data_IF_296965633584
#
_entry.id   IF_296965633584
#
_cell.length_a   1.000
_cell.length_b   1.000
_cell.length_c   1.000
_cell.angle_alpha   90.00
_cell.angle_beta   90.00
_cell.angle_gamma   90.00
#
_symmetry.space_group_name_H-M   'P 1'
#
loop_
_entity.id
_entity.type
_entity.pdbx_description
1 polymer ?
#
# COMPACT_ATOMS: atom_id res chain seq x y z
N UNK A 1 -4.49 -18.72 8.22
CA UNK A 1 -5.18 -18.09 6.91
C UNK A 1 -5.35 -16.48 7.08
N UNK A 2 -5.28 -15.86 6.68
CA UNK A 2 -5.32 -14.10 7.01
C UNK A 2 -6.26 -13.90 5.81
N UNK A 3 -7.84 -13.21 6.85
CA UNK A 3 -8.59 -12.84 5.18
C UNK A 3 -8.75 -11.09 5.83
N UNK A 4 -8.57 -10.61 4.55
CA UNK A 4 -8.76 -9.37 4.54
C UNK A 4 -9.66 -8.42 3.77
N UNK A 5 -10.89 -7.87 4.33
CA UNK A 5 -12.01 -7.48 3.20
C UNK A 5 -11.48 -6.14 2.27
N UNK A 6 -12.00 -5.86 1.64
CA UNK A 6 -11.51 -4.46 0.77
C UNK A 6 -12.55 -3.69 0.43
N UNK A 7 -13.18 -2.83 0.10
CA UNK A 7 -14.31 -2.42 -0.87
C UNK A 7 -13.82 -1.70 -1.86
N UNK A 8 -14.25 -1.57 -2.59
CA UNK A 8 -13.71 -1.04 -4.18
C UNK A 8 -14.99 0.10 -5.12
N UNK A 9 -14.22 0.96 -5.54
CA UNK A 9 -15.20 1.75 -6.54
C UNK A 9 -16.05 0.65 -7.69
N UNK A 10 -16.74 1.18 -8.64
CA UNK A 10 -17.13 0.68 -9.71
C UNK A 10 -16.08 0.01 -10.54
N UNK A 11 -16.31 -1.18 -10.51
CA UNK A 11 -15.15 -1.94 -11.80
C UNK A 11 -13.80 -2.19 -10.87
N UNK A 12 -13.61 -1.88 -9.62
CA UNK A 12 -12.50 -1.76 -8.90
C UNK A 12 -12.07 -3.19 -8.47
N UNK A 13 -12.96 -4.19 -8.24
CA UNK A 13 -12.60 -5.70 -7.62
C UNK A 13 -12.25 -6.62 -8.92
N UNK A 14 -12.03 -5.86 -10.04
CA UNK A 14 -11.28 -7.06 -11.37
C UNK A 14 -10.14 -7.26 -10.86
N UNK A 15 -9.33 -8.06 -11.60
CA UNK A 15 -7.80 -8.60 -11.16
C UNK A 15 -7.27 -7.18 -11.76
N UNK A 16 -7.34 -6.97 -13.07
CA UNK A 16 -6.24 -5.99 -13.29
C UNK A 16 -6.60 -4.95 -12.27
N UNK A 17 -7.44 -4.22 -12.03
CA UNK A 17 -7.79 -2.73 -11.41
C UNK A 17 -7.46 -2.76 -9.78
N UNK A 18 -7.94 -4.18 -9.56
CA UNK A 18 -7.13 -4.86 -7.68
C UNK A 18 -5.67 -4.74 -7.62
N UNK A 19 -5.08 -5.36 -8.76
CA UNK A 19 -3.66 -4.81 -8.53
C UNK A 19 -3.06 -3.87 -8.38
N UNK A 20 -4.01 -2.96 -9.20
CA UNK A 20 -3.38 -1.40 -8.95
C UNK A 20 -3.45 -0.94 -8.15
N UNK A 21 -4.77 -1.49 -7.28
CA UNK A 21 -4.85 -0.63 -6.21
C UNK A 21 -4.36 -1.34 -4.86
N UNK A 22 -3.85 -2.67 -5.21
CA UNK A 22 -2.75 -2.96 -4.30
C UNK A 22 -1.50 -2.18 -4.37
N UNK A 23 -1.27 -1.82 -5.54
CA UNK A 23 0.55 -1.24 -5.87
C UNK A 23 0.01 0.22 -5.16
N UNK A 24 -0.68 1.14 -5.76
CA UNK A 24 -0.83 2.43 -5.15
C UNK A 24 -0.88 2.42 -3.80
N UNK A 25 -1.55 1.28 -3.15
CA UNK A 25 -1.90 1.69 -1.61
C UNK A 25 -1.19 0.45 -0.48
N UNK A 26 0.03 -0.13 -1.41
CA UNK A 26 0.71 -0.74 -0.58
C UNK A 26 -0.11 -1.90 0.39
N UNK A 27 -0.73 -2.57 -0.09
CA UNK A 27 -1.62 -3.50 0.59
C UNK A 27 -0.84 -4.80 0.25
N UNK A 28 0.08 -5.26 -0.58
CA UNK A 28 1.35 -6.38 -0.33
C UNK A 28 2.07 -5.80 1.08
N UNK A 29 2.34 -4.64 1.10
CA UNK A 29 2.92 -4.36 2.47
C UNK A 29 2.45 -4.65 3.33
N UNK A 30 0.97 -4.87 3.64
CA UNK A 30 -0.01 -4.82 5.06
C UNK A 30 0.25 -6.69 4.61
N UNK A 31 -0.12 -6.99 3.93
CA UNK A 31 -0.21 -8.79 3.36
C UNK A 31 1.13 -9.24 4.24
N UNK A 32 2.27 -8.90 3.79
CA UNK A 32 3.41 -9.03 4.60
C UNK A 32 3.45 -8.80 5.50
N UNK A 33 3.14 -7.84 6.22
CA UNK A 33 3.15 -7.27 7.72
C UNK A 33 2.47 -8.23 8.54
N UNK A 34 1.32 -8.73 7.98
CA UNK A 34 0.21 -9.29 8.64
C UNK A 34 0.90 -10.81 8.80
N UNK A 35 1.42 -11.50 7.74
CA UNK A 35 1.69 -13.00 7.67
C UNK A 35 2.86 -13.09 8.96
N UNK A 36 3.97 -12.07 8.92
CA UNK A 36 4.98 -12.14 9.23
C UNK A 36 4.66 -12.45 11.13
N UNK A 37 3.50 -11.19 11.10
CA UNK A 37 2.87 -10.53 13.00
C UNK A 37 2.47 -12.22 13.24
N UNK A 38 1.61 -12.61 12.33
CA UNK A 38 0.51 -14.21 12.86
C UNK A 38 1.01 -15.63 12.50
N UNK A 39 2.45 -15.21 11.92
CA UNK A 39 2.75 -16.92 11.25
C UNK A 39 1.60 -17.27 10.20
N UNK A 40 0.88 -17.12 9.97
CA UNK A 40 0.49 -17.30 8.78
C UNK A 40 0.68 -17.95 7.35
N UNK A 41 0.76 -18.79 6.53
CA UNK A 41 0.84 -19.31 5.15
C UNK A 41 0.26 -18.31 4.24
N UNK A 42 -0.97 -18.18 4.82
CA UNK A 42 -1.71 -17.51 3.24
C UNK A 42 -2.28 -15.93 3.76
N UNK A 43 -2.67 -15.78 2.78
CA UNK A 43 -3.49 -14.42 2.92
C UNK A 43 -3.92 -14.07 1.62
N UNK A 44 -5.00 -13.84 2.18
CA UNK A 44 -6.46 -13.71 0.72
C UNK A 44 -7.19 -12.37 1.10
N UNK A 45 -7.71 -11.76 -0.04
CA UNK A 45 -8.06 -10.57 -0.28
C UNK A 45 -9.43 -10.51 -0.61
N UNK A 46 -10.42 -9.96 0.02
CA UNK A 46 -11.74 -10.09 -0.90
C UNK A 46 -12.37 -8.61 -0.95
N UNK A 47 -12.01 -8.67 -2.38
CA UNK A 47 -12.48 -7.44 -2.71
C UNK A 47 -14.13 -7.38 -3.29
N UNK A 48 -15.08 -6.23 -2.62
CA UNK A 48 -16.01 -6.08 -2.81
C UNK A 48 -16.36 -4.87 -3.63
N UNK A 49 -17.05 -4.57 -4.70
CA UNK A 49 -17.87 -3.32 -5.52
C UNK A 49 -18.67 -2.92 -4.77
N UNK A 50 -18.84 -1.41 -4.12
CA UNK A 50 -19.46 -0.46 -3.25
C UNK A 50 -21.06 -0.46 -4.39
N UNK A 51 -20.97 -0.54 -5.75
CA UNK A 51 -22.01 -0.27 -6.39
C UNK A 51 -23.15 -1.58 -6.96
N UNK A 52 -23.95 -1.68 -7.31
CA UNK A 52 -24.98 -2.52 -7.64
C UNK A 52 -24.16 -3.32 -9.04
N UNK A 53 -24.08 -4.68 -9.10
CA UNK A 53 -24.15 -5.79 -8.43
C UNK A 53 -23.60 -6.01 -7.37
N UNK A 54 -22.75 -5.59 -6.69
CA UNK A 54 -21.74 -5.91 -5.71
C UNK A 54 -20.73 -6.78 -5.94
N UNK A 55 -20.15 -6.36 -7.11
CA UNK A 55 -19.03 -8.12 -7.90
C UNK A 55 -18.07 -8.04 -7.23
N UNK A 56 -17.72 -9.71 -6.67
CA UNK A 56 -16.74 -9.60 -5.55
C UNK A 56 -15.63 -10.61 -6.27
N UNK A 57 -14.19 -10.09 -5.95
CA UNK A 57 -13.03 -10.67 -6.24
C UNK A 57 -12.44 -11.36 -4.70
N UNK A 58 -12.13 -12.55 -4.90
CA UNK A 58 -11.10 -13.20 -4.13
C UNK A 58 -9.73 -13.62 -4.59
N UNK A 59 -8.42 -12.73 -3.68
CA UNK A 59 -7.60 -12.91 -4.44
C UNK A 59 -6.45 -13.26 -3.28
N UNK A 60 -5.22 -14.44 -4.08
CA UNK A 60 -4.37 -14.88 -3.10
C UNK A 60 -2.54 -13.62 -3.95
N UNK A 61 -2.16 -13.06 -3.21
CA UNK A 61 -0.87 -12.62 -3.61
C UNK A 61 0.26 -13.75 -4.05
N UNK A 62 0.92 -13.71 -5.32
CA UNK A 62 2.02 -15.00 -5.43
C UNK A 62 3.11 -14.30 -4.92
N UNK A 63 3.99 -15.50 -4.57
CA UNK A 63 5.38 -15.35 -3.44
C UNK A 63 5.95 -13.84 -3.86
N UNK A 64 6.04 -13.86 -5.59
CA UNK A 64 6.90 -13.03 -5.54
C UNK A 64 6.15 -11.33 -5.40
N UNK A 65 4.69 -11.20 -5.24
CA UNK A 65 4.02 -9.83 -4.84
C UNK A 65 4.53 -9.89 -2.91
N UNK A 66 4.40 -10.86 -2.13
CA UNK A 66 4.60 -11.08 -0.89
C UNK A 66 5.96 -10.20 -0.17
N UNK A 67 6.91 -10.58 -1.54
CA UNK A 67 8.42 -10.76 -1.26
C UNK A 67 8.73 -9.26 -1.64
N UNK A 68 8.24 -8.80 -2.54
CA UNK A 68 7.85 -6.45 -2.64
C UNK A 68 7.55 -6.61 -1.31
N UNK A 69 6.42 -6.72 -0.57
CA UNK A 69 5.53 -6.47 0.32
C UNK A 69 6.99 -6.35 1.71
N UNK A 70 7.70 -7.89 1.99
CA UNK A 70 8.69 -7.61 2.93
C UNK A 70 9.71 -6.48 2.09
N UNK A 71 10.04 -6.79 0.80
CA UNK A 71 11.46 -5.23 1.13
C UNK A 71 10.75 -3.77 1.32
N UNK A 72 9.36 -3.84 1.21
CA UNK A 72 9.27 -2.31 1.60
C UNK A 72 8.53 -1.94 3.23
N UNK A 73 7.88 -3.51 3.77
CA UNK A 73 8.45 -3.60 5.00
C UNK A 73 9.90 -3.07 6.24
N UNK A 74 10.66 -3.82 4.73
CA UNK A 74 12.15 -3.26 5.68
C UNK A 74 12.49 -2.30 5.66
N UNK A 75 12.42 -1.63 4.19
CA UNK A 75 12.75 -0.09 3.89
C UNK A 75 11.76 0.77 5.25
N UNK A 76 10.12 0.77 5.07
CA UNK A 76 9.87 1.38 6.08
C UNK A 76 10.31 1.30 7.17
N UNK A 77 10.78 0.49 8.10
CA UNK A 77 11.15 -0.18 9.14
C UNK A 77 12.37 0.78 9.74
N UNK A 78 13.49 0.98 8.43
CA UNK A 78 14.58 1.53 8.57
C UNK A 78 14.34 2.64 8.26
N UNK A 79 13.13 3.66 8.08
CA UNK A 79 13.03 4.79 7.52
C UNK A 79 12.64 5.52 9.47
N UNK A 80 11.78 4.63 9.64
CA UNK A 80 11.29 4.92 10.84
C UNK A 80 12.32 4.66 12.31
N UNK A 81 13.49 3.98 12.14
CA UNK A 81 14.04 3.68 12.86
C UNK A 81 15.12 4.72 12.95
N UNK A 82 16.03 5.19 11.47
CA UNK A 82 16.49 6.04 11.52
C UNK A 82 15.96 7.61 12.02
N UNK A 83 14.54 7.89 11.57
CA UNK A 83 13.65 9.42 11.93
C UNK A 83 13.65 9.13 13.78
N UNK A 84 13.24 7.94 14.54
CA UNK A 84 13.46 7.96 15.68
C UNK A 84 14.61 7.98 16.18
N UNK A 85 16.15 7.38 15.58
CA UNK A 85 17.16 8.16 16.12
C UNK A 85 17.48 9.38 16.43
N UNK A 86 17.51 10.29 15.00
CA UNK A 86 17.81 11.36 14.76
C UNK A 86 16.92 12.12 15.08
N UNK A 87 15.94 11.73 15.53
CA UNK A 87 14.35 13.06 16.07
C UNK A 87 13.99 13.55 14.80
N UNK A 88 14.36 13.59 13.33
CA UNK A 88 13.83 13.90 12.52
C UNK A 88 12.64 13.60 11.47
N UNK A 89 11.58 13.94 11.60
CA UNK A 89 10.65 13.64 10.97
C UNK A 89 10.40 14.51 9.51
N UNK A 90 10.82 13.54 8.28
CA UNK A 90 10.76 14.89 7.39
C UNK A 90 9.32 14.83 6.63
N UNK A 91 9.14 15.90 6.74
CA UNK A 91 7.71 16.39 5.39
C UNK A 91 7.98 16.97 3.79
N UNK A 92 7.35 17.12 3.18
CA UNK A 92 7.73 17.33 1.68
C UNK A 92 8.18 19.07 1.74
N UNK A 93 8.13 20.11 2.60
CA UNK A 93 8.55 20.74 2.18
C UNK A 93 9.86 21.15 3.54
N UNK A 94 10.17 20.19 3.90
CA UNK A 94 11.30 20.49 4.88
C UNK A 94 12.73 20.95 3.98
N UNK A 95 13.31 21.60 4.05
CA UNK A 95 14.56 22.00 3.43
C UNK A 95 14.37 23.57 2.45
N UNK A 96 13.01 23.62 2.87
CA UNK A 96 12.30 25.07 1.65
C UNK A 96 12.94 26.08 2.35
N UNK A 97 12.96 27.12 1.64
CA UNK A 97 12.75 28.77 2.66
C UNK A 97 11.89 28.33 3.43
N UNK A 98 11.82 28.92 4.81
CA UNK A 98 10.41 29.50 4.70
C UNK A 98 9.80 28.13 5.32
N UNK A 99 9.96 26.88 4.67
CA UNK A 99 8.85 25.99 4.56
C UNK A 99 8.05 25.86 3.76
N UNK A 100 8.45 27.00 2.68
CA UNK A 100 7.07 26.74 1.52
C UNK A 100 8.17 26.59 0.14
N UNK A 101 7.50 25.85 -0.51
CA UNK A 101 7.89 25.25 -1.66
C UNK A 101 6.91 26.19 -2.82
N UNK A 102 7.80 26.70 -4.00
CA UNK A 102 7.11 27.06 -4.76
C UNK A 102 7.04 26.19 -5.86
N UNK A 103 5.70 26.17 -6.70
CA UNK A 103 4.93 25.44 -7.52
C UNK A 103 5.19 26.18 -8.81
N UNK A 104 5.87 25.13 -9.57
CA UNK A 104 5.92 25.93 -11.27
C UNK A 104 4.51 24.87 -12.38
N UNK A 105 3.72 25.25 -13.42
CA UNK A 105 2.57 24.54 -13.91
C UNK A 105 3.79 23.32 -14.48
N UNK A 106 2.84 22.65 -14.88
CA UNK A 106 3.87 21.28 -15.91
C UNK A 106 3.98 21.47 -17.09
N UNK A 107 4.65 20.88 -17.85
CA UNK A 107 4.58 21.02 -19.18
C UNK A 107 3.39 21.28 -20.18
N UNK A 108 2.54 20.54 -19.91
CA UNK A 108 1.09 20.62 -20.89
C UNK A 108 0.34 21.32 -20.52
N UNK A 109 0.66 22.66 -19.60
CA UNK A 109 -0.69 23.43 -18.78
C UNK A 109 -0.15 25.01 -19.87
#
# INVERSE_FOLDING_TARGET
>A
MVIDLKTTAEGGASPDKFTKTICNFMYHLQAAHYLQATGAKRFVFIAVEKVWPYSVGIYQLSQSFINKGYELQEQTLQEILEATNTKQWRGYTDGCPDGIQTLTPPKWI
#
